data_IF_561391893283
#
_entry.id   IF_561391893283
#
_cell.length_a   1.000
_cell.length_b   1.000
_cell.length_c   1.000
_cell.angle_alpha   90.00
_cell.angle_beta   90.00
_cell.angle_gamma   90.00
#
_symmetry.space_group_name_H-M   'P 1'
#
loop_
_entity.id
_entity.type
_entity.pdbx_description
1 polymer ?
#
# COMPACT_ATOMS: atom_id res chain seq x y z
N UNK A 1 -38.68 -18.84 -31.95
CA UNK A 1 -38.11 -16.93 -31.74
C UNK A 1 -37.72 -17.35 -30.73
N UNK A 2 -36.09 -17.24 -30.31
CA UNK A 2 -34.81 -17.79 -29.74
C UNK A 2 -35.00 -16.02 -28.94
N UNK A 3 -35.47 -14.88 -28.83
CA UNK A 3 -34.88 -13.55 -29.20
C UNK A 3 -35.36 -13.18 -27.27
N UNK A 4 -35.79 -13.93 -26.43
CA UNK A 4 -36.04 -13.80 -25.30
C UNK A 4 -34.93 -14.38 -24.11
N UNK A 5 -33.96 -15.46 -24.70
CA UNK A 5 -32.80 -15.81 -23.82
C UNK A 5 -31.47 -15.18 -23.60
N UNK A 6 -31.32 -14.01 -24.96
CA UNK A 6 -30.44 -13.27 -25.12
C UNK A 6 -29.68 -12.49 -24.34
N UNK A 7 -30.83 -11.98 -24.16
CA UNK A 7 -30.81 -10.84 -22.65
C UNK A 7 -30.06 -11.16 -21.20
N UNK A 8 -30.51 -12.10 -20.89
CA UNK A 8 -29.89 -12.46 -19.51
C UNK A 8 -28.59 -12.82 -19.13
N UNK A 9 -27.89 -13.44 -20.43
CA UNK A 9 -26.19 -13.55 -20.64
C UNK A 9 -25.57 -12.11 -20.99
N UNK A 10 -25.95 -11.44 -20.96
CA UNK A 10 -24.94 -9.64 -21.69
C UNK A 10 -25.01 -9.27 -20.56
N UNK A 11 -25.73 -9.31 -19.44
CA UNK A 11 -25.45 -8.64 -17.97
C UNK A 11 -24.74 -9.57 -17.13
N UNK A 12 -24.29 -10.94 -17.22
CA UNK A 12 -23.58 -11.77 -16.61
C UNK A 12 -21.76 -11.62 -16.97
N UNK A 13 -21.92 -10.90 -18.50
CA UNK A 13 -20.59 -10.46 -19.46
C UNK A 13 -20.50 -9.19 -18.66
N UNK A 14 -21.69 -8.19 -18.90
CA UNK A 14 -21.19 -7.01 -18.23
C UNK A 14 -20.82 -6.62 -16.12
N UNK A 15 -20.58 -7.75 -16.19
CA UNK A 15 -20.17 -7.91 -14.26
C UNK A 15 -18.49 -8.15 -14.24
N UNK A 16 -18.00 -8.20 -15.18
CA UNK A 16 -16.42 -8.52 -15.56
C UNK A 16 -15.91 -6.51 -16.24
N UNK A 17 -16.66 -5.81 -15.67
CA UNK A 17 -16.03 -4.56 -15.45
C UNK A 17 -15.05 -4.76 -14.21
N UNK A 18 -13.61 -4.72 -14.65
CA UNK A 18 -12.54 -5.41 -14.16
C UNK A 18 -12.73 -3.99 -12.74
N UNK A 19 -13.67 -4.00 -11.48
CA UNK A 19 -13.96 -3.18 -10.55
C UNK A 19 -11.91 -3.26 -10.20
N UNK A 20 -11.50 -1.78 -10.28
CA UNK A 20 -10.06 -2.04 -9.94
C UNK A 20 -10.03 -1.73 -8.85
N UNK A 21 -9.32 -2.50 -8.10
CA UNK A 21 -9.24 -3.18 -7.08
C UNK A 21 -9.07 -2.08 -5.88
N UNK A 22 -9.94 -1.50 -4.99
CA UNK A 22 -10.19 -0.38 -4.47
C UNK A 22 -9.17 -0.44 -4.22
N UNK A 23 -7.83 0.71 -4.10
CA UNK A 23 -6.55 0.48 -3.24
C UNK A 23 -5.37 0.11 -4.41
N UNK A 24 -5.66 -0.21 -5.54
CA UNK A 24 -4.64 -0.94 -6.02
C UNK A 24 -3.28 0.08 -6.72
N UNK A 25 -3.65 1.30 -6.32
CA UNK A 25 -2.85 2.24 -6.38
C UNK A 25 -1.48 2.42 -5.59
N UNK A 26 -2.18 2.14 -3.93
CA UNK A 26 -1.36 1.94 -2.93
C UNK A 26 0.03 1.36 -2.99
N UNK A 27 0.79 2.02 -2.58
CA UNK A 27 2.52 1.08 -2.92
C UNK A 27 3.31 1.51 -1.14
N UNK A 28 3.95 0.95 -0.62
CA UNK A 28 4.29 1.25 0.78
C UNK A 28 5.90 0.88 0.29
N UNK A 29 6.59 2.06 0.95
CA UNK A 29 7.89 1.41 1.35
C UNK A 29 8.51 1.68 3.10
N UNK A 30 8.67 0.77 3.49
CA UNK A 30 9.24 0.45 4.45
C UNK A 30 10.76 0.63 5.31
N UNK A 31 11.09 0.77 5.94
CA UNK A 31 12.64 0.36 6.54
C UNK A 31 12.35 -1.15 7.40
N UNK A 32 13.79 -1.89 7.11
CA UNK A 32 14.27 -2.92 7.64
C UNK A 32 13.32 -3.42 8.88
N UNK A 33 13.33 -2.49 9.56
CA UNK A 33 13.00 -2.84 11.11
C UNK A 33 11.08 -2.65 11.26
N UNK A 34 10.55 -2.76 10.31
CA UNK A 34 8.61 -3.56 9.99
C UNK A 34 8.64 -3.90 8.78
N UNK A 35 9.85 -5.26 9.18
CA UNK A 35 9.36 -5.90 8.09
C UNK A 35 8.39 -7.22 8.94
N UNK A 36 8.03 -7.31 10.11
CA UNK A 36 6.78 -8.35 10.55
C UNK A 36 5.68 -7.76 9.69
N UNK A 37 5.64 -6.28 10.09
CA UNK A 37 4.33 -5.71 9.18
C UNK A 37 4.17 -5.47 8.05
N UNK A 38 5.97 -5.84 7.28
CA UNK A 38 5.45 -5.62 5.24
C UNK A 38 5.35 -7.36 5.07
N UNK A 39 5.61 -8.42 6.09
CA UNK A 39 5.31 -9.81 6.13
C UNK A 39 3.19 -9.87 5.66
N UNK A 40 2.90 -9.32 6.41
CA UNK A 40 1.33 -9.37 7.03
C UNK A 40 1.09 -8.45 5.47
N UNK A 41 1.13 -7.02 5.43
CA UNK A 41 0.85 -6.23 4.25
C UNK A 41 0.71 -7.58 2.72
N UNK A 42 1.88 -7.69 2.30
CA UNK A 42 2.11 -8.88 1.86
C UNK A 42 1.15 -10.08 1.39
N UNK A 43 0.91 -10.48 2.54
CA UNK A 43 -0.36 -11.92 2.91
C UNK A 43 -1.55 -11.48 2.72
N UNK A 44 -1.99 -10.07 2.75
CA UNK A 44 -3.20 -9.41 1.65
C UNK A 44 -3.26 -8.84 0.70
N UNK A 45 -2.19 -8.76 0.00
CA UNK A 45 -1.75 -8.89 -1.33
C UNK A 45 -1.26 -7.24 -1.41
N UNK A 46 -1.04 -6.11 -0.69
CA UNK A 46 -0.53 -4.95 -0.61
C UNK A 46 1.20 -4.63 -1.36
N UNK A 47 1.10 -3.76 -2.42
CA UNK A 47 2.35 -4.25 -2.94
C UNK A 47 3.11 -3.12 -1.88
N UNK A 48 4.51 -3.99 -1.44
CA UNK A 48 5.58 -2.97 -0.33
C UNK A 48 6.81 -3.51 -0.45
N UNK A 49 7.61 -2.64 -0.92
CA UNK A 49 8.82 -2.55 -1.02
C UNK A 49 9.75 -2.68 0.91
N UNK A 50 10.96 -3.08 1.25
CA UNK A 50 11.68 -2.62 2.70
C UNK A 50 12.95 -2.45 1.47
N UNK A 51 13.54 -1.39 2.37
CA UNK A 51 14.66 -1.21 2.52
C UNK A 51 15.69 -1.74 3.09
N UNK A 52 17.16 -2.07 2.93
CA UNK A 52 17.80 -2.72 3.85
C UNK A 52 18.27 -2.34 4.87
N UNK A 53 18.97 -3.22 5.82
CA UNK A 53 19.43 -2.43 7.16
C UNK A 53 20.46 -1.48 7.29
N UNK A 54 19.94 -0.63 8.15
CA UNK A 54 21.14 0.72 8.37
C UNK A 54 21.06 1.54 6.83
N UNK A 55 19.83 1.28 6.34
CA UNK A 55 19.65 2.06 4.76
C UNK A 55 19.31 3.63 5.44
N UNK A 56 19.55 4.44 5.43
CA UNK A 56 19.31 6.12 4.96
C UNK A 56 18.29 6.45 5.59
N UNK A 57 17.54 7.38 6.66
CA UNK A 57 16.02 7.74 6.32
C UNK A 57 15.87 8.45 5.24
N UNK A 58 16.64 9.31 4.53
CA UNK A 58 16.49 9.99 3.46
C UNK A 58 16.36 9.17 1.91
N UNK A 59 16.77 7.86 1.74
CA UNK A 59 16.55 6.57 1.41
C UNK A 59 14.78 6.20 0.83
N UNK A 60 14.35 6.60 2.15
CA UNK A 60 13.19 5.81 2.20
C UNK A 60 12.17 6.56 1.34
N UNK A 61 12.75 8.32 1.50
CA UNK A 61 11.82 9.72 1.06
C UNK A 61 12.29 9.54 -0.32
N UNK A 62 13.59 9.21 -0.60
CA UNK A 62 14.12 8.96 -2.32
C UNK A 62 13.23 7.87 -3.01
N UNK A 63 12.90 6.96 -2.60
CA UNK A 63 12.17 5.61 -3.11
C UNK A 63 10.98 6.10 -2.74
N UNK A 64 10.34 7.01 -1.96
CA UNK A 64 8.75 7.10 -1.94
C UNK A 64 8.50 7.95 -3.18
N UNK A 65 9.15 8.93 -3.60
CA UNK A 65 9.28 9.92 -4.55
C UNK A 65 9.51 9.62 -6.06
N UNK A 66 10.54 8.41 -6.17
CA UNK A 66 11.12 7.73 -7.13
C UNK A 66 9.78 6.83 -7.97
N UNK A 67 8.74 6.40 -7.55
CA UNK A 67 7.99 5.00 -6.86
C UNK A 67 6.69 5.47 -6.98
N UNK A 68 6.44 6.76 -6.49
CA UNK A 68 5.30 7.24 -5.78
C UNK A 68 4.60 6.14 -4.87
N UNK A 69 5.17 6.09 -3.96
CA UNK A 69 5.21 5.34 -2.82
C UNK A 69 4.62 5.68 -1.20
N UNK A 70 4.10 5.54 -0.62
CA UNK A 70 4.01 5.96 0.79
C UNK A 70 5.18 5.39 1.29
N UNK A 71 5.65 5.91 2.26
CA UNK A 71 6.58 5.66 3.18
C UNK A 71 5.75 5.26 5.16
N UNK A 72 6.14 4.03 5.33
CA UNK A 72 5.60 3.71 6.51
C UNK A 72 6.54 4.04 7.36
N UNK A 73 6.85 4.51 8.60
CA UNK A 73 7.84 4.87 9.88
C UNK A 73 7.52 4.82 11.14
N UNK A 74 8.06 4.12 11.70
CA UNK A 74 7.84 4.99 13.42
C UNK A 74 9.03 5.66 13.87
N UNK A 75 9.98 5.89 13.14
CA UNK A 75 10.92 6.98 13.39
C UNK A 75 10.72 8.39 12.92
N UNK A 76 10.65 9.49 13.68
CA UNK A 76 10.37 10.70 13.44
C UNK A 76 11.52 11.74 13.17
N UNK A 77 13.01 10.92 13.02
CA UNK A 77 13.92 11.31 12.62
C UNK A 77 14.16 11.47 11.14
N UNK A 78 13.04 10.88 10.44
CA UNK A 78 13.34 10.68 9.46
C UNK A 78 13.57 12.70 8.51
N UNK A 79 14.67 12.25 7.50
CA UNK A 79 14.63 13.65 6.78
C UNK A 79 13.78 14.02 5.61
N UNK A 80 13.10 14.55 5.49
CA UNK A 80 11.88 14.55 4.10
C UNK A 80 12.38 15.63 3.30
N UNK A 81 12.71 15.70 2.42
CA UNK A 81 11.98 16.55 1.08
C UNK A 81 11.22 17.31 1.18
N UNK A 82 10.48 18.25 0.38
CA UNK A 82 8.88 18.61 0.20
C UNK A 82 8.43 18.21 -0.60
N UNK A 83 8.93 17.30 -1.61
CA UNK A 83 8.12 16.70 -2.78
C UNK A 83 7.78 15.28 -1.87
N UNK A 84 8.18 14.64 -0.54
CA UNK A 84 8.02 13.49 -0.04
C UNK A 84 7.28 13.92 0.86
N UNK A 85 6.60 14.79 1.37
CA UNK A 85 6.05 15.42 2.81
C UNK A 85 4.49 14.89 2.73
N UNK A 86 4.23 14.71 1.93
CA UNK A 86 2.63 14.27 1.79
C UNK A 86 2.56 12.86 1.30
N UNK A 87 3.69 12.38 1.26
CA UNK A 87 3.74 10.53 1.06
C UNK A 87 4.52 9.75 2.65
N UNK A 88 4.43 10.56 3.12
CA UNK A 88 4.73 10.30 4.81
C UNK A 88 3.36 9.64 5.49
N UNK A 89 3.92 8.76 6.08
CA UNK A 89 2.75 8.31 7.71
C UNK A 89 3.56 7.28 8.74
N UNK A 90 3.17 8.60 9.48
CA UNK A 90 3.98 8.04 11.17
C UNK A 90 3.00 7.00 11.92
N UNK A 91 3.16 5.55 12.00
CA UNK A 91 2.70 4.58 12.26
C UNK A 91 2.81 4.91 14.18
N UNK A 92 1.51 4.64 14.82
CA UNK A 92 1.48 5.11 15.99
C UNK A 92 1.89 3.78 16.79
N UNK A 93 1.03 2.45 16.27
CA UNK A 93 1.45 1.12 16.91
C UNK A 93 3.20 0.61 16.85
N UNK A 94 2.55 -0.17 18.38
CA UNK A 94 3.99 -0.56 18.11
C UNK A 94 4.17 -2.09 17.57
N UNK A 95 3.24 -2.87 17.77
CA UNK A 95 3.04 -4.08 17.58
C UNK A 95 2.75 -4.60 16.24
N UNK A 96 2.58 -5.34 15.56
CA UNK A 96 3.22 -5.97 13.80
C UNK A 96 1.37 -5.36 12.91
N UNK A 97 0.58 -6.43 14.32
CA UNK A 97 -0.92 -6.57 13.89
C UNK A 97 -1.58 -5.49 14.38
N UNK A 98 -1.24 -4.56 15.56
CA UNK A 98 -1.96 -3.13 15.62
C UNK A 98 -1.62 -2.43 14.09
N UNK A 99 -0.30 -2.55 14.14
CA UNK A 99 0.62 -1.40 12.72
C UNK A 99 -1.03 -2.16 11.67
N UNK A 100 -0.97 -3.31 11.59
CA UNK A 100 -1.19 -3.85 10.12
C UNK A 100 -3.15 -3.02 9.86
N UNK A 101 -3.57 -3.03 11.59
CA UNK A 101 -4.74 -2.46 11.61
C UNK A 101 -5.01 -0.82 11.49
N UNK A 102 -3.92 -0.53 11.93
CA UNK A 102 -3.53 0.97 11.92
C UNK A 102 -3.63 1.27 10.18
N UNK A 103 -2.88 0.68 9.49
CA UNK A 103 -2.73 0.46 8.17
C UNK A 103 -4.23 0.58 7.14
N UNK A 104 -4.63 -0.45 7.51
CA UNK A 104 -6.27 -0.80 6.83
C UNK A 104 -7.18 0.61 7.00
N UNK A 105 -6.86 0.82 8.51
CA UNK A 105 -8.07 1.93 8.45
C UNK A 105 -8.16 3.25 8.13
N UNK A 106 -6.79 3.64 7.54
CA UNK A 106 -6.03 4.56 7.17
C UNK A 106 -6.24 4.69 5.49
N UNK A 107 -5.95 3.87 4.91
CA UNK A 107 -5.64 3.74 4.03
C UNK A 107 -6.65 2.65 2.86
#
# INVERSE_FOLDING_TARGET
TEAAQEADASDAVGLMRNKKAVNAHLRFVLPASLGKLMRKMRGLGLDTTILPEGAPSQQLAAAAVRENRVVLTRSRKLQLSAKAADRVYYLRQEGADEQLREVIDVF
#
